data_IF_334952345231
#
_entry.id   IF_334952345231
#
_cell.length_a   1.000
_cell.length_b   1.000
_cell.length_c   1.000
_cell.angle_alpha   90.00
_cell.angle_beta   90.00
_cell.angle_gamma   90.00
#
_symmetry.space_group_name_H-M   'P 1'
#
loop_
_entity.id
_entity.type
_entity.pdbx_description
1 polymer ?
#
# COMPACT_ATOMS: atom_id res chain seq x y z
N UNK A 1 -23.87 -33.69 20.56
CA UNK A 1 -22.90 -33.29 19.93
C UNK A 1 -23.14 -32.02 19.65
N UNK A 2 -21.94 -30.95 20.40
CA UNK A 2 -21.64 -29.81 20.50
C UNK A 2 -20.37 -29.57 19.00
N UNK A 3 -21.13 -28.74 18.34
CA UNK A 3 -20.45 -28.33 17.20
C UNK A 3 -19.13 -27.32 17.52
N UNK A 4 -18.23 -27.99 17.11
CA UNK A 4 -17.07 -27.16 17.40
C UNK A 4 -17.10 -26.03 15.99
N UNK A 5 -17.28 -24.51 17.29
CA UNK A 5 -17.56 -23.22 16.22
C UNK A 5 -15.97 -22.98 16.38
N UNK A 6 -15.37 -23.45 14.75
CA UNK A 6 -13.91 -22.68 14.56
C UNK A 6 -14.17 -21.01 14.70
N UNK A 7 -13.40 -20.79 15.75
CA UNK A 7 -13.02 -19.53 15.75
C UNK A 7 -12.70 -18.98 14.58
N UNK A 8 -13.39 -18.52 14.25
CA UNK A 8 -12.84 -17.52 12.64
C UNK A 8 -12.68 -16.20 13.67
N UNK A 9 -10.87 -16.40 13.38
CA UNK A 9 -10.06 -14.80 13.47
C UNK A 9 -10.64 -14.12 12.61
N UNK A 10 -11.44 -12.68 13.71
CA UNK A 10 -11.79 -12.00 12.41
C UNK A 10 -10.62 -10.61 12.22
N UNK A 11 -10.24 -10.80 11.55
CA UNK A 11 -8.94 -9.72 11.14
C UNK A 11 -9.71 -8.02 11.03
N UNK A 12 -8.98 -7.56 12.06
CA UNK A 12 -9.35 -6.11 12.04
C UNK A 12 -9.01 -5.24 10.48
N UNK A 13 -9.71 -4.51 10.06
CA UNK A 13 -9.98 -3.32 8.74
C UNK A 13 -8.63 -2.37 9.00
N UNK A 14 -7.77 -3.09 9.32
CA UNK A 14 -6.40 -2.17 9.81
C UNK A 14 -5.42 -2.91 8.90
N UNK A 15 -4.37 -1.48 8.41
CA UNK A 15 -3.44 -2.41 7.54
C UNK A 15 -2.45 -1.67 8.18
N UNK A 16 -1.15 -2.19 8.02
CA UNK A 16 0.44 -1.51 8.50
C UNK A 16 0.75 -1.68 7.59
N UNK A 17 1.63 -0.88 7.02
CA UNK A 17 2.77 -0.45 5.95
C UNK A 17 3.98 -0.43 6.10
N UNK A 18 4.68 -1.34 6.42
CA UNK A 18 6.27 -0.60 7.40
C UNK A 18 7.22 -1.53 6.81
N UNK A 19 8.40 -1.14 6.44
CA UNK A 19 9.66 -1.58 6.66
C UNK A 19 10.85 -0.66 7.43
N UNK A 20 11.73 -1.31 7.56
CA UNK A 20 12.87 0.03 8.59
C UNK A 20 13.84 0.62 7.53
N UNK A 21 13.71 0.15 6.31
CA UNK A 21 14.32 0.86 5.40
C UNK A 21 13.63 1.71 4.54
N UNK A 22 14.13 3.17 4.30
CA UNK A 22 13.53 3.91 3.33
C UNK A 22 13.54 3.61 1.88
N UNK A 23 13.26 4.27 0.94
CA UNK A 23 12.65 4.04 -0.73
C UNK A 23 12.59 2.68 -0.94
N UNK A 24 11.89 2.31 0.36
CA UNK A 24 11.75 0.72 -0.69
C UNK A 24 9.90 0.69 -1.03
N UNK A 25 9.45 2.12 -1.27
CA UNK A 25 7.85 2.45 -1.63
C UNK A 25 6.91 2.48 -0.67
N UNK A 26 7.19 2.05 0.74
CA UNK A 26 6.04 2.36 1.71
C UNK A 26 4.99 2.97 1.21
N UNK A 27 5.03 4.20 1.26
CA UNK A 27 4.15 5.17 0.86
C UNK A 27 3.58 5.54 -0.64
N UNK A 28 4.38 4.72 -1.68
CA UNK A 28 3.93 4.51 -3.15
C UNK A 28 2.72 3.31 -2.68
N UNK A 29 2.75 2.21 -2.23
CA UNK A 29 2.25 1.13 -1.92
C UNK A 29 1.10 2.02 -1.26
N UNK A 30 0.80 2.07 0.12
CA UNK A 30 -0.05 2.48 0.62
C UNK A 30 -0.85 3.24 0.13
N UNK A 31 -0.62 4.59 -0.61
CA UNK A 31 -1.41 5.32 -0.76
C UNK A 31 -1.70 5.42 -2.14
N UNK A 32 -1.24 4.60 -3.29
CA UNK A 32 -1.02 4.86 -4.78
C UNK A 32 -1.71 3.16 -5.16
N UNK A 33 -1.42 2.65 -4.17
CA UNK A 33 -2.03 0.75 -4.81
C UNK A 33 -3.48 -0.01 -3.50
N UNK A 34 -2.76 0.25 -2.34
CA UNK A 34 -3.13 -0.76 -1.60
C UNK A 34 -4.88 0.00 -0.61
N UNK A 35 -4.67 1.53 -0.95
CA UNK A 35 -6.03 2.60 -0.68
C UNK A 35 -6.75 2.38 -1.51
N UNK A 36 -6.13 2.65 -2.70
CA UNK A 36 -7.41 2.27 -4.46
C UNK A 36 -7.86 1.03 -4.09
N UNK A 37 -6.88 0.14 -4.24
CA UNK A 37 -7.68 -1.72 -3.92
C UNK A 37 -8.65 -1.50 -3.17
N UNK A 38 -8.60 -0.98 -1.73
CA UNK A 38 -8.99 -1.39 -0.47
C UNK A 38 -10.74 -0.50 -0.54
N UNK A 39 -10.82 0.70 -1.44
CA UNK A 39 -12.08 1.41 -1.73
C UNK A 39 -12.72 0.64 -3.03
N UNK A 40 -12.05 0.55 -4.20
CA UNK A 40 -12.53 -0.65 -5.29
C UNK A 40 -13.37 -1.76 -4.74
N UNK A 41 -12.65 -2.44 -3.97
CA UNK A 41 -13.21 -3.56 -3.07
C UNK A 41 -14.17 -3.21 -1.96
N UNK A 42 -14.60 -2.28 -1.31
CA UNK A 42 -15.49 -1.51 -0.50
C UNK A 42 -15.86 -0.34 -0.74
N UNK A 43 -16.83 -0.39 -1.48
CA UNK A 43 -17.46 0.78 -2.72
C UNK A 43 -18.29 1.71 -1.39
N UNK A 44 -18.63 0.84 -0.09
CA UNK A 44 -19.34 1.35 1.28
C UNK A 44 -18.63 1.51 2.42
N UNK A 45 -17.54 1.79 2.15
CA UNK A 45 -16.65 1.71 3.01
C UNK A 45 -15.51 3.08 3.04
N UNK A 46 -15.30 3.82 4.14
CA UNK A 46 -14.20 5.05 4.07
C UNK A 46 -12.95 4.71 4.52
N UNK A 47 -12.36 4.94 3.52
CA UNK A 47 -10.92 4.45 3.28
C UNK A 47 -10.01 5.54 4.23
N UNK A 48 -9.74 5.60 5.12
CA UNK A 48 -8.44 6.64 5.51
C UNK A 48 -7.22 6.24 5.95
N UNK A 49 -6.17 6.99 5.06
CA UNK A 49 -4.80 6.73 5.23
C UNK A 49 -4.00 7.74 5.78
N UNK A 50 -3.22 7.13 7.06
CA UNK A 50 -2.45 7.74 8.22
C UNK A 50 -1.05 7.93 7.72
N UNK A 51 -0.32 8.99 7.36
CA UNK A 51 1.28 8.63 7.29
C UNK A 51 1.70 9.27 8.30
N UNK A 52 2.66 7.63 9.44
CA UNK A 52 3.23 8.43 10.18
C UNK A 52 4.83 8.26 10.37
N UNK A 53 5.25 9.98 9.60
CA UNK A 53 6.86 9.60 9.33
C UNK A 53 7.12 11.08 9.36
N UNK A 54 7.73 11.54 10.74
CA UNK A 54 9.10 12.36 11.02
C UNK A 54 9.63 13.24 9.85
N UNK A 55 10.31 12.60 8.83
CA UNK A 55 10.58 12.89 7.44
C UNK A 55 10.00 13.78 6.52
N UNK A 56 8.85 13.14 6.47
CA UNK A 56 8.00 13.18 5.18
C UNK A 56 7.10 14.20 5.65
N UNK A 57 6.12 14.60 3.93
CA UNK A 57 4.90 15.23 4.20
C UNK A 57 4.03 14.99 3.44
N UNK A 58 3.65 13.43 2.64
CA UNK A 58 3.33 13.43 1.50
C UNK A 58 1.83 13.70 1.21
N UNK A 59 1.48 13.96 2.19
CA UNK A 59 -0.14 14.76 2.12
C UNK A 59 -0.33 15.91 1.34
N UNK A 60 0.96 16.69 0.75
CA UNK A 60 0.99 17.52 0.75
C UNK A 60 0.97 17.78 -0.93
N UNK A 61 1.21 16.71 -1.21
CA UNK A 61 1.34 16.04 -2.70
C UNK A 61 0.35 15.33 -3.29
N UNK A 62 -0.49 14.60 -2.37
CA UNK A 62 -1.87 14.22 -2.41
C UNK A 62 -3.21 14.43 -2.28
N UNK A 63 -4.12 14.83 -3.14
CA UNK A 63 -5.33 15.22 -2.77
C UNK A 63 -6.25 13.95 -3.51
N UNK A 64 -7.08 12.94 -2.54
CA UNK A 64 -8.08 12.63 -3.25
C UNK A 64 -9.62 13.23 -2.73
N UNK A 65 -10.67 13.08 -3.37
CA UNK A 65 -12.37 13.12 -3.15
C UNK A 65 -12.52 11.73 -2.64
N UNK A 66 -11.94 10.36 -2.71
CA UNK A 66 -12.64 9.43 -2.39
C UNK A 66 -12.08 9.05 -0.99
N UNK A 67 -10.57 8.85 -0.88
CA UNK A 67 -9.95 8.98 0.07
C UNK A 67 -9.54 9.76 1.23
N UNK A 68 -9.91 9.46 2.40
CA UNK A 68 -8.59 10.64 2.93
C UNK A 68 -7.09 10.09 3.72
N UNK A 69 -6.67 11.19 3.50
CA UNK A 69 -5.04 11.26 3.68
C UNK A 69 -4.66 12.16 5.13
N UNK A 70 -4.01 11.57 5.84
CA UNK A 70 -3.56 12.60 6.72
C UNK A 70 -2.03 12.10 7.31
N UNK A 71 -1.51 13.26 7.32
CA UNK A 71 0.11 13.10 7.72
C UNK A 71 0.42 13.76 9.25
N UNK A 72 1.18 13.05 9.74
CA UNK A 72 1.10 12.79 11.38
C UNK A 72 2.32 12.61 12.06
N UNK A 73 3.19 13.59 12.66
CA UNK A 73 4.53 13.44 13.64
C UNK A 73 4.50 11.90 14.16
N UNK A 74 5.42 11.11 14.53
CA UNK A 74 5.71 10.10 15.16
C UNK A 74 5.35 9.99 16.52
N UNK A 75 5.79 11.50 16.92
CA UNK A 75 5.36 11.70 18.68
C UNK A 75 3.88 11.88 18.69
N UNK A 76 2.85 11.55 17.75
CA UNK A 76 1.68 11.99 17.81
C UNK A 76 0.84 10.04 17.63
N UNK A 77 1.56 9.37 17.25
CA UNK A 77 1.13 7.86 17.03
C UNK A 77 0.56 7.15 17.89
N UNK A 78 0.73 7.24 19.53
CA UNK A 78 -0.01 6.94 20.28
C UNK A 78 -1.37 7.54 19.95
N UNK A 79 -1.93 8.74 20.02
CA UNK A 79 -3.13 9.40 20.28
C UNK A 79 -3.68 8.64 18.93
N UNK A 80 -3.25 8.47 17.57
CA UNK A 80 -3.61 7.87 16.23
C UNK A 80 -4.03 6.54 16.68
N UNK A 81 -3.46 6.01 16.96
CA UNK A 81 -3.12 4.31 17.28
C UNK A 81 -4.96 4.14 18.06
N UNK A 82 -4.60 4.91 18.98
CA UNK A 82 -6.22 5.02 19.82
C UNK A 82 -7.31 5.22 19.46
N UNK A 83 -7.44 6.38 18.29
CA UNK A 83 -7.91 7.04 17.69
C UNK A 83 -8.47 5.75 16.66
N UNK A 84 -7.73 5.48 15.83
CA UNK A 84 -8.39 4.15 15.00
C UNK A 84 -8.62 2.84 15.58
N UNK A 85 -8.16 2.42 17.18
CA UNK A 85 -9.04 1.13 17.54
C UNK A 85 -10.04 1.54 18.00
N UNK A 86 -10.52 3.11 18.50
CA UNK A 86 -11.76 3.64 18.71
C UNK A 86 -12.90 3.54 17.28
N UNK A 87 -12.14 4.08 16.51
CA UNK A 87 -12.94 4.25 15.08
C UNK A 87 -13.08 2.47 14.99
N UNK A 88 -12.30 1.51 14.60
CA UNK A 88 -12.70 0.03 14.20
C UNK A 88 -13.66 -0.37 15.20
N UNK A 89 -13.45 0.20 16.70
CA UNK A 89 -14.82 -0.72 17.19
C UNK A 89 -16.10 0.14 17.36
N UNK A 90 -16.67 1.34 16.83
CA UNK A 90 -17.44 2.32 16.39
C UNK A 90 -17.81 2.39 15.12
N UNK A 91 -17.10 2.57 14.31
CA UNK A 91 -17.60 2.40 12.47
C UNK A 91 -17.33 0.73 11.69
N UNK A 92 -17.94 0.27 11.86
CA UNK A 92 -17.77 -0.98 10.92
C UNK A 92 -16.95 -0.73 9.82
N UNK A 93 -17.97 0.57 9.25
CA UNK A 93 -17.33 0.77 7.69
C UNK A 93 -16.11 1.85 7.68
N UNK A 94 -15.08 1.52 8.29
CA UNK A 94 -13.76 2.23 8.64
C UNK A 94 -12.54 1.45 8.21
N UNK A 95 -12.40 1.85 7.22
CA UNK A 95 -10.89 0.73 6.82
C UNK A 95 -10.07 1.93 7.04
N UNK A 96 -8.59 1.69 7.73
CA UNK A 96 -7.40 2.65 8.61
C UNK A 96 -6.25 1.87 7.67
N UNK A 97 -5.42 2.61 6.84
CA UNK A 97 -3.69 2.10 6.61
C UNK A 97 -2.97 2.69 6.75
N UNK A 98 -2.32 2.31 8.03
CA UNK A 98 -1.05 2.97 8.61
C UNK A 98 0.02 2.83 7.73
N UNK A 99 0.84 4.27 6.87
CA UNK A 99 1.96 4.01 5.95
C UNK A 99 3.17 4.74 7.16
N UNK A 100 3.80 3.84 7.50
CA UNK A 100 4.77 3.80 8.38
C UNK A 100 6.00 4.38 7.72
N UNK A 101 6.99 5.62 8.23
CA UNK A 101 7.99 5.96 7.95
C UNK A 101 9.19 5.02 7.85
N UNK A 102 10.35 5.38 7.71
CA UNK A 102 11.64 4.69 7.07
C UNK A 102 12.32 4.33 8.71
N UNK A 103 13.22 3.91 8.65
CA UNK A 103 14.11 3.25 10.08
C UNK A 103 13.53 3.22 11.10
N UNK A 104 13.72 4.71 12.13
CA UNK A 104 13.07 3.73 13.92
C UNK A 104 11.56 4.08 13.42
N UNK A 105 11.02 4.82 12.46
CA UNK A 105 9.47 5.08 12.68
C UNK A 105 8.79 4.09 12.62
N UNK A 106 8.64 2.91 11.69
CA UNK A 106 8.10 1.44 11.50
C UNK A 106 8.23 0.73 12.44
N UNK A 107 9.52 0.63 13.73
CA UNK A 107 9.49 -0.18 14.81
C UNK A 107 8.90 0.67 15.83
N UNK A 108 8.70 1.93 15.67
CA UNK A 108 8.20 2.79 17.14
C UNK A 108 6.40 2.80 16.44
N UNK A 109 6.45 2.38 15.57
CA UNK A 109 4.55 2.43 15.26
C UNK A 109 3.89 0.66 15.71
N UNK A 110 5.00 -0.38 15.73
CA UNK A 110 5.20 -1.90 16.08
C UNK A 110 5.11 -1.47 17.60
N UNK A 111 5.99 -0.84 18.38
CA UNK A 111 5.79 -0.86 19.93
C UNK A 111 4.75 -0.31 20.43
N UNK A 112 4.14 1.02 19.54
CA UNK A 112 2.82 1.54 20.01
C UNK A 112 1.77 0.67 19.74
N UNK A 113 1.54 -0.01 19.01
CA UNK A 113 0.52 -1.39 18.80
C UNK A 113 0.63 -2.47 20.14
N UNK A 114 1.71 -2.49 20.12
CA UNK A 114 1.81 -3.43 20.94
C UNK A 114 1.56 -3.24 22.51
N UNK A 115 1.86 -1.59 22.57
CA UNK A 115 1.47 -0.89 24.06
C UNK A 115 0.04 -0.83 24.48
N UNK A 116 -0.94 -0.28 23.20
CA UNK A 116 -2.35 -0.74 22.76
C UNK A 116 -2.96 -2.07 22.58
N UNK A 117 -2.12 -3.48 22.96
CA UNK A 117 -2.19 -4.98 22.57
C UNK A 117 -3.50 -4.70 21.60
N UNK A 118 -3.24 -3.91 20.36
CA UNK A 118 -3.77 -3.82 19.52
C UNK A 118 -3.31 -5.01 17.92
N UNK A 119 -4.01 -6.02 18.55
CA UNK A 119 -3.53 -7.39 17.56
C UNK A 119 -4.46 -7.90 16.59
N UNK A 120 -4.16 -8.84 15.63
CA UNK A 120 -5.22 -9.42 14.50
C UNK A 120 -4.84 -8.45 13.53
N UNK A 121 -4.25 -7.56 13.18
CA UNK A 121 -3.72 -6.84 12.11
C UNK A 121 -3.47 -7.64 10.97
N UNK A 122 -3.48 -6.43 9.81
CA UNK A 122 -2.44 -6.73 8.33
C UNK A 122 -1.83 -6.36 8.33
N UNK A 123 -0.09 -6.89 7.93
CA UNK A 123 1.04 -6.14 7.77
C UNK A 123 1.77 -6.45 6.84
N UNK A 124 1.92 -5.50 6.13
CA UNK A 124 2.69 -5.29 4.67
C UNK A 124 3.81 -5.19 4.70
N UNK A 125 4.93 -5.54 4.28
CA UNK A 125 6.04 -4.99 4.22
C UNK A 125 6.91 -4.86 2.84
N UNK A 126 6.69 -4.20 2.15
CA UNK A 126 7.28 -3.85 0.92
C UNK A 126 8.83 -3.47 0.94
N UNK A 127 9.22 -4.35 -0.03
CA UNK A 127 10.81 -4.69 -0.56
C UNK A 127 11.30 -4.50 -1.74
N UNK A 128 12.77 -4.30 -1.41
CA UNK A 128 13.33 -4.33 -3.23
C UNK A 128 14.21 -5.55 -3.48
N UNK A 129 15.03 -5.36 -4.67
CA UNK A 129 15.73 -6.85 -4.62
C UNK A 129 17.62 -6.63 -3.50
N UNK A 130 17.18 -5.19 -3.12
CA UNK A 130 18.87 -4.94 -2.35
C UNK A 130 18.98 -6.19 -1.43
N UNK A 131 20.21 -6.70 -1.11
CA UNK A 131 20.84 -7.70 -0.19
C UNK A 131 20.05 -7.59 0.99
N UNK A 132 20.24 -6.28 1.48
CA UNK A 132 20.27 -5.63 3.06
C UNK A 132 18.76 -5.86 3.47
N UNK A 133 17.66 -5.86 2.45
CA UNK A 133 15.84 -6.27 2.58
C UNK A 133 16.50 -7.42 3.19
N UNK A 134 16.78 -8.77 2.77
CA UNK A 134 16.73 -9.45 3.61
C UNK A 134 16.20 -9.39 5.51
N UNK A 135 17.37 -8.74 5.68
CA UNK A 135 17.24 -9.20 7.32
C UNK A 135 16.64 -8.25 7.78
N UNK A 136 15.97 -6.47 7.24
CA UNK A 136 15.29 -5.95 7.65
C UNK A 136 13.64 -6.94 7.70
N UNK A 137 13.46 -7.47 6.73
CA UNK A 137 12.34 -8.05 6.47
C UNK A 137 12.23 -9.16 7.55
N UNK A 138 12.91 -10.10 7.64
CA UNK A 138 13.45 -10.67 8.99
C UNK A 138 13.09 -10.20 10.34
N UNK A 139 13.35 -9.49 10.72
CA UNK A 139 13.69 -8.21 11.72
C UNK A 139 12.04 -8.09 12.38
N UNK A 140 11.56 -7.50 11.00
CA UNK A 140 10.90 -6.61 11.00
C UNK A 140 9.73 -7.78 10.89
N UNK A 141 9.65 -9.05 10.78
CA UNK A 141 8.58 -10.06 10.75
C UNK A 141 8.58 -10.44 12.58
N UNK A 142 10.02 -10.56 12.92
CA UNK A 142 9.83 -11.64 14.40
C UNK A 142 9.54 -10.59 15.27
N UNK A 143 9.59 -8.94 15.18
CA UNK A 143 9.03 -7.95 15.89
C UNK A 143 7.52 -8.08 15.61
N UNK A 144 6.55 -8.21 14.82
CA UNK A 144 5.71 -8.70 14.70
C UNK A 144 4.72 -9.52 15.28
N UNK A 145 5.49 -11.21 14.88
CA UNK A 145 5.02 -11.83 15.45
C UNK A 145 5.25 -12.28 17.16
N UNK A 146 6.25 -11.63 17.54
CA UNK A 146 6.28 -11.44 18.61
C UNK A 146 5.33 -11.38 20.05
N UNK A 147 4.72 -10.23 19.20
CA UNK A 147 3.49 -9.55 19.90
C UNK A 147 2.25 -9.85 19.21
N UNK A 148 1.94 -9.86 17.71
CA UNK A 148 0.50 -10.18 16.82
C UNK A 148 0.99 -11.43 16.70
N UNK A 149 1.13 -12.43 17.02
CA UNK A 149 1.04 -14.21 16.52
C UNK A 149 -0.20 -14.36 15.50
N UNK A 150 -1.48 -13.93 15.74
CA UNK A 150 -2.74 -14.28 14.62
C UNK A 150 -2.47 -12.81 13.58
N UNK A 151 -1.66 -12.07 13.58
CA UNK A 151 -1.86 -10.84 12.55
C UNK A 151 -1.11 -11.33 10.87
N UNK A 152 -1.36 -11.23 10.25
CA UNK A 152 -1.37 -11.84 8.55
C UNK A 152 -0.38 -10.74 8.24
N UNK A 153 0.39 -11.29 7.26
CA UNK A 153 1.75 -10.65 7.12
C UNK A 153 2.38 -10.81 5.47
N UNK A 154 2.00 -9.92 4.83
CA UNK A 154 2.35 -10.18 3.21
C UNK A 154 3.89 -9.37 2.98
N UNK A 155 4.57 -9.94 2.52
CA UNK A 155 5.46 -9.35 1.21
C UNK A 155 5.08 -8.85 0.43
N UNK A 156 5.76 -7.15 -0.32
CA UNK A 156 5.42 -7.01 -1.72
C UNK A 156 6.96 -6.88 -2.36
N UNK A 157 6.99 -7.62 -2.77
CA UNK A 157 7.80 -7.68 -3.90
C UNK A 157 8.28 -6.32 -5.04
N UNK A 158 8.57 -5.00 -4.53
CA UNK A 158 8.58 -3.60 -4.98
C UNK A 158 9.08 -3.97 -6.29
N UNK A 159 8.90 -2.56 -7.28
CA UNK A 159 9.76 -2.52 -8.34
C UNK A 159 10.13 -3.71 -9.20
N UNK A 160 9.09 -4.56 -9.66
CA UNK A 160 9.55 -6.42 -10.33
C UNK A 160 9.63 -5.19 -11.69
N UNK A 161 10.45 -5.46 -12.05
CA UNK A 161 10.99 -5.18 -13.68
C UNK A 161 9.84 -6.19 -14.86
N UNK A 162 9.33 -7.68 -14.11
CA UNK A 162 8.30 -8.11 -14.89
C UNK A 162 7.64 -9.22 -13.79
N UNK A 163 6.32 -9.08 -13.98
CA UNK A 163 5.60 -10.30 -13.65
C UNK A 163 5.52 -11.61 -13.95
N UNK A 164 6.69 -12.17 -14.68
CA UNK A 164 6.97 -13.33 -14.88
C UNK A 164 7.38 -14.25 -13.55
N UNK A 165 7.04 -15.35 -13.56
CA UNK A 165 7.94 -16.08 -12.58
C UNK A 165 9.41 -16.11 -12.44
N UNK A 166 9.79 -16.37 -13.71
CA UNK A 166 11.09 -16.69 -13.72
C UNK A 166 12.16 -15.25 -13.72
N UNK A 167 11.76 -14.34 -13.92
CA UNK A 167 11.90 -13.29 -13.70
C UNK A 167 12.22 -12.37 -12.61
N UNK A 168 11.31 -12.52 -11.87
CA UNK A 168 10.79 -11.92 -10.21
C UNK A 168 11.72 -13.27 -9.47
N UNK A 169 11.84 -14.44 -9.96
CA UNK A 169 12.77 -15.36 -8.85
C UNK A 169 14.35 -14.57 -9.34
N UNK A 170 14.51 -14.81 -10.22
CA UNK A 170 15.95 -14.04 -11.07
C UNK A 170 16.23 -12.68 -10.28
N UNK A 171 15.26 -11.74 -10.47
CA UNK A 171 15.39 -10.15 -10.19
C UNK A 171 15.75 -10.34 -8.12
N UNK A 172 15.09 -11.10 -7.50
CA UNK A 172 14.84 -11.48 -6.08
C UNK A 172 15.59 -12.65 -5.60
N UNK A 173 16.39 -12.88 -6.49
CA UNK A 173 17.66 -13.98 -5.92
C UNK A 173 17.66 -14.71 -4.69
N UNK A 174 17.92 -13.60 -3.64
CA UNK A 174 18.69 -13.69 -2.29
C UNK A 174 17.60 -13.78 -1.40
N UNK A 175 15.98 -13.43 -1.84
CA UNK A 175 14.91 -14.13 -1.07
C UNK A 175 14.71 -15.34 -1.71
N UNK A 176 14.46 -15.97 -3.21
CA UNK A 176 13.76 -16.94 -3.42
C UNK A 176 15.20 -18.15 -3.40
N UNK A 177 16.19 -17.77 -3.48
CA UNK A 177 17.57 -18.53 -3.47
C UNK A 177 17.55 -19.22 -4.96
N UNK A 178 19.18 -19.78 -5.73
CA UNK A 178 19.09 -20.53 -6.75
C UNK A 178 19.87 -21.87 -6.06
N UNK A 179 19.91 -22.98 -6.60
CA UNK A 179 20.22 -24.15 -6.58
C UNK A 179 21.37 -23.98 -7.63
N UNK A 180 21.46 -23.32 -8.74
CA UNK A 180 22.53 -23.43 -9.33
C UNK A 180 23.61 -22.69 -9.21
N UNK A 181 23.21 -21.37 -8.21
CA UNK A 181 24.02 -20.71 -7.79
C UNK A 181 24.80 -21.10 -6.31
N UNK A 182 24.18 -22.16 -6.03
CA UNK A 182 24.49 -22.28 -4.51
C UNK A 182 23.62 -21.52 -3.46
N UNK A 183 22.70 -20.35 -3.86
CA UNK A 183 21.68 -19.48 -2.99
C UNK A 183 20.82 -20.08 -2.24
N UNK A 184 20.91 -19.87 -0.84
CA UNK A 184 19.81 -20.83 0.04
C UNK A 184 18.28 -20.18 -0.17
N UNK A 185 17.56 -20.74 -0.64
CA UNK A 185 15.93 -19.51 -0.01
C UNK A 185 15.75 -19.27 1.09
N UNK A 186 15.26 -18.06 1.44
CA UNK A 186 15.41 -17.59 2.46
C UNK A 186 13.62 -17.94 2.86
N UNK A 187 12.36 -17.71 1.74
CA UNK A 187 11.42 -17.99 1.80
C UNK A 187 10.55 -18.76 2.58
N UNK A 188 11.15 -19.99 2.84
CA UNK A 188 10.63 -21.13 3.49
C UNK A 188 10.78 -21.20 5.05
N UNK A 189 11.66 -20.05 5.42
CA UNK A 189 12.27 -20.05 7.16
C UNK A 189 11.27 -18.82 7.73
N UNK A 190 10.61 -18.23 6.23
CA UNK A 190 9.77 -16.80 6.59
C UNK A 190 8.33 -17.57 7.21
N UNK A 191 7.32 -16.65 8.69
CA UNK A 191 6.72 -16.71 8.92
C UNK A 191 5.60 -15.45 8.19
N UNK A 192 5.21 -16.02 7.19
CA UNK A 192 4.28 -15.42 6.11
C UNK A 192 3.40 -15.99 5.76
N UNK A 193 1.56 -14.60 5.36
CA UNK A 193 0.97 -15.38 4.66
C UNK A 193 0.99 -15.31 3.49
N UNK A 194 1.58 -14.03 2.59
CA UNK A 194 1.25 -14.24 1.04
C UNK A 194 2.79 -13.58 0.67
N UNK A 195 2.95 -13.45 -0.62
CA UNK A 195 3.91 -12.69 -1.48
C UNK A 195 3.08 -12.06 -2.44
N UNK A 196 3.14 -10.72 -2.51
CA UNK A 196 2.30 -9.97 -3.95
C UNK A 196 3.41 -9.31 -4.57
N UNK A 197 3.19 -8.69 -5.53
CA UNK A 197 4.32 -8.59 -6.43
C UNK A 197 3.64 -7.49 -7.40
N UNK A 198 4.43 -5.66 -7.29
CA UNK A 198 4.07 -4.75 -7.86
C UNK A 198 4.98 -4.63 -8.72
N UNK A 199 4.84 -4.38 -9.70
CA UNK A 199 5.95 -4.01 -11.46
C UNK A 199 5.72 -2.30 -11.08
N UNK A 200 7.52 -2.13 -11.61
CA UNK A 200 8.09 -1.04 -11.85
C UNK A 200 7.34 0.00 -12.73
N UNK A 201 6.64 1.19 -12.38
CA UNK A 201 5.79 1.50 -13.26
C UNK A 201 6.05 3.25 -13.40
N UNK A 202 6.45 4.24 -14.10
CA UNK A 202 6.37 5.62 -14.39
C UNK A 202 5.14 6.32 -13.56
N UNK A 203 3.96 5.52 -13.91
CA UNK A 203 2.86 6.08 -13.50
C UNK A 203 2.92 6.68 -12.05
N UNK A 204 3.22 5.94 -10.97
CA UNK A 204 3.41 6.81 -9.68
C UNK A 204 4.67 7.59 -9.37
N UNK A 205 5.48 7.49 -10.13
CA UNK A 205 6.26 9.39 -10.24
C UNK A 205 5.78 10.02 -10.81
N UNK A 206 4.78 10.10 -12.20
CA UNK A 206 4.77 10.72 -12.79
C UNK A 206 3.11 11.27 -11.66
N UNK A 207 2.03 10.21 -11.19
CA UNK A 207 0.89 10.70 -10.32
C UNK A 207 1.65 12.15 -9.49
N UNK A 208 2.29 11.22 -8.83
CA UNK A 208 2.88 12.28 -7.40
C UNK A 208 4.00 13.67 -7.79
N UNK A 209 4.82 13.20 -8.88
CA UNK A 209 5.76 14.72 -9.10
C UNK A 209 5.12 15.58 -10.20
N UNK A 210 4.22 15.33 -11.27
CA UNK A 210 3.99 15.81 -12.03
C UNK A 210 2.33 16.29 -12.00
N UNK A 211 1.72 15.37 -11.55
CA UNK A 211 0.18 15.72 -11.85
C UNK A 211 -0.49 15.79 -10.43
N UNK A 212 0.46 15.58 -9.25
CA UNK A 212 -0.41 15.75 -8.17
C UNK A 212 -1.80 15.07 -7.56
N UNK A 213 -1.70 14.14 -8.02
CA UNK A 213 -3.16 13.70 -8.03
C UNK A 213 -3.33 12.15 -7.62
N UNK A 214 -4.16 11.78 -6.59
CA UNK A 214 -4.47 10.21 -6.31
C UNK A 214 -4.23 9.54 -7.54
N UNK A 215 -3.81 8.35 -7.76
CA UNK A 215 -4.36 7.46 -8.61
C UNK A 215 -5.55 7.17 -8.99
N UNK A 216 -6.64 6.59 -7.45
CA UNK A 216 -7.97 6.55 -7.88
C UNK A 216 -8.92 8.09 -8.56
N UNK A 217 -8.69 9.10 -8.00
CA UNK A 217 -9.17 10.17 -8.85
C UNK A 217 -8.38 9.94 -10.04
N UNK A 218 -7.50 9.84 -10.27
CA UNK A 218 -6.65 9.76 -11.98
C UNK A 218 -7.69 9.13 -12.82
N UNK A 219 -7.65 8.04 -11.94
CA UNK A 219 -8.54 6.49 -12.55
C UNK A 219 -9.89 6.98 -13.04
N UNK A 220 -10.85 7.40 -12.39
CA UNK A 220 -11.91 8.20 -12.10
C UNK A 220 -12.20 9.30 -13.06
N UNK A 221 -11.58 10.63 -12.95
CA UNK A 221 -11.20 11.45 -13.91
C UNK A 221 -11.16 10.75 -15.39
N UNK A 222 -10.42 9.95 -15.54
CA UNK A 222 -10.32 9.32 -16.89
C UNK A 222 -10.92 8.64 -17.23
N UNK A 223 -11.79 7.59 -16.48
CA UNK A 223 -12.99 6.84 -17.16
C UNK A 223 -14.48 7.88 -17.51
N UNK A 224 -14.54 9.30 -16.71
CA UNK A 224 -15.59 10.16 -17.07
C UNK A 224 -15.41 10.57 -18.43
N UNK A 225 -13.99 11.23 -18.24
CA UNK A 225 -13.82 11.38 -19.57
C UNK A 225 -13.70 10.85 -20.86
N UNK A 226 -13.66 9.33 -20.75
CA UNK A 226 -13.80 8.55 -21.83
C UNK A 226 -15.30 8.03 -21.90
N UNK A 227 -15.71 7.94 -20.81
CA UNK A 227 -17.30 7.61 -21.19
C UNK A 227 -18.19 8.69 -21.66
N UNK A 228 -17.68 9.99 -21.05
CA UNK A 228 -18.51 11.29 -21.48
C UNK A 228 -17.51 11.89 -22.29
N UNK A 229 -16.99 11.61 -23.73
CA UNK A 229 -16.21 12.34 -24.89
C UNK A 229 -17.02 13.25 -25.38
N UNK A 230 -18.33 13.24 -25.63
CA UNK A 230 -19.30 13.82 -26.73
C UNK A 230 -19.75 14.84 -25.73
N UNK A 231 -19.63 15.16 -24.61
CA UNK A 231 -20.15 16.15 -23.43
C UNK A 231 -19.27 17.16 -23.76
N UNK A 232 -18.07 16.42 -22.84
CA UNK A 232 -16.46 17.03 -23.12
C UNK A 232 -15.95 17.90 -24.41
N UNK A 233 -16.48 17.48 -25.45
CA UNK A 233 -16.15 18.25 -26.86
C UNK A 233 -16.94 19.32 -26.78
N UNK A 234 -18.27 19.32 -26.70
CA UNK A 234 -19.57 20.60 -26.47
C UNK A 234 -18.95 21.49 -25.45
N UNK A 235 -18.43 21.12 -24.28
CA UNK A 235 -18.19 22.10 -23.34
C UNK A 235 -16.51 22.80 -23.55
N UNK A 236 -15.79 22.00 -24.14
CA UNK A 236 -14.57 22.39 -25.02
C UNK A 236 -14.78 23.47 -26.34
N UNK A 237 -15.77 23.15 -26.74
CA UNK A 237 -16.22 24.23 -27.95
C UNK A 237 -14.86 24.33 -29.11
N UNK A 238 -14.60 25.66 -29.57
CA UNK A 238 -13.85 25.63 -30.83
C UNK A 238 -12.12 24.71 -30.78
N UNK A 239 -12.14 25.13 -28.98
CA UNK A 239 -10.68 24.90 -28.29
C UNK A 239 -10.56 23.31 -28.23
N UNK A 240 -11.70 22.42 -28.36
CA UNK A 240 -11.71 21.02 -28.18
C UNK A 240 -10.32 20.18 -28.70
N UNK A 241 -9.84 20.14 -29.32
CA UNK A 241 -8.88 19.65 -29.88
C UNK A 241 -7.54 19.91 -28.90
N UNK A 242 -7.30 21.33 -28.53
CA UNK A 242 -6.11 21.85 -28.07
C UNK A 242 -6.28 21.19 -26.32
N UNK A 243 -7.90 21.21 -25.91
CA UNK A 243 -7.62 20.69 -25.09
C UNK A 243 -7.92 19.16 -24.44
N UNK A 244 -8.23 18.38 -25.86
CA UNK A 244 -8.25 16.87 -25.68
C UNK A 244 -7.17 16.57 -25.75
N UNK A 245 -5.89 17.28 -26.59
CA UNK A 245 -4.47 17.04 -26.96
C UNK A 245 -3.69 17.18 -25.30
N UNK A 246 -4.28 18.24 -24.48
CA UNK A 246 -3.83 17.95 -22.62
C UNK A 246 -4.11 17.16 -22.44
N UNK A 247 -4.97 16.43 -22.16
CA UNK A 247 -5.43 15.77 -21.60
C UNK A 247 -5.52 14.01 -22.11
N UNK A 248 -4.72 14.01 -23.58
CA UNK A 248 -5.02 12.64 -24.00
C UNK A 248 -4.08 11.65 -23.35
N UNK A 249 -3.20 12.04 -22.18
CA UNK A 249 -2.40 11.43 -21.25
C UNK A 249 -3.46 10.05 -20.31
N UNK A 250 -4.52 11.23 -20.16
CA UNK A 250 -5.83 10.31 -18.94
C UNK A 250 -6.57 8.96 -19.92
N UNK A 251 -6.52 9.42 -21.53
CA UNK A 251 -6.88 8.05 -22.19
C UNK A 251 -5.94 6.62 -22.10
N UNK A 252 -4.69 7.56 -22.65
CA UNK A 252 -3.43 6.47 -22.67
C UNK A 252 -3.16 5.81 -21.26
N UNK A 253 -3.53 6.22 -20.04
CA UNK A 253 -3.68 5.94 -19.04
C UNK A 253 -4.46 4.49 -18.51
N UNK A 254 -5.94 4.98 -19.22
CA UNK A 254 -6.97 3.89 -18.87
C UNK A 254 -6.29 2.82 -19.95
N UNK A 255 -5.93 3.00 -20.83
CA UNK A 255 -5.05 1.66 -22.01
C UNK A 255 -4.24 1.08 -21.18
N UNK A 256 -3.55 1.41 -20.35
CA UNK A 256 -2.43 0.58 -19.48
C UNK A 256 -2.87 -0.23 -18.58
N UNK A 257 -4.57 0.00 -18.17
CA UNK A 257 -4.94 -0.56 -17.23
C UNK A 257 -5.85 -1.96 -17.35
N UNK A 258 -6.63 -1.23 -18.62
CA UNK A 258 -7.75 -1.82 -19.07
C UNK A 258 -7.05 -3.64 -20.17
N UNK A 259 -5.71 -3.60 -19.58
CA UNK A 259 -4.97 -5.01 -20.43
C UNK A 259 -5.29 -5.64 -19.07
#
# INVERSE_FOLDING_TARGET
MKENKSNKINFKDIYIVVNENGGVGKSTFAMQVLAPVLYLNNLNKNIHVWEIDDSNNTKKHINSKYIKYESLKIKDSEMIINDIEFSNLTDPNSIHVIDGGGSSDSKTIIKRLKQVNLVGLQYIIPTNEDMDQIDNIINMIEMIREYDKFGKIYIVLNRCVSLKEDKIKNQFINLFGSTDLGIPSQIENLAIDEILFLENSIVYTLLKSHYKIALLDFYFESLDLHENIQEYKVKWGEQGHQVFTANNYKFKFLSLFLI
#
